data_IF_145885927380
#
_entry.id   IF_145885927380
#
_cell.length_a   1.000
_cell.length_b   1.000
_cell.length_c   1.000
_cell.angle_alpha   90.00
_cell.angle_beta   90.00
_cell.angle_gamma   90.00
#
_symmetry.space_group_name_H-M   'P 1'
#
loop_
_entity.id
_entity.type
_entity.pdbx_description
1 polymer ?
#
# COMPACT_ATOMS: atom_id res chain seq x y z
N UNK A 1 -32.53 25.98 24.96
CA UNK A 1 -33.91 25.41 26.04
C UNK A 1 -34.82 24.97 25.15
N UNK A 2 -35.03 23.65 25.04
CA UNK A 2 -36.40 22.99 24.68
C UNK A 2 -37.14 23.68 25.35
N UNK A 3 -38.67 23.91 25.26
CA UNK A 3 -40.11 24.04 25.47
C UNK A 3 -40.29 23.25 26.44
N UNK A 4 -41.06 23.13 27.06
CA UNK A 4 -41.67 21.82 28.28
C UNK A 4 -42.14 21.13 27.50
N UNK A 5 -43.17 21.64 26.60
CA UNK A 5 -43.65 20.18 25.45
C UNK A 5 -43.26 19.64 24.91
N UNK A 6 -42.10 19.88 24.06
CA UNK A 6 -41.27 19.22 23.33
C UNK A 6 -40.65 18.26 23.92
N UNK A 7 -40.15 18.17 25.28
CA UNK A 7 -39.77 17.07 26.13
C UNK A 7 -40.50 15.99 26.55
N UNK A 8 -41.89 16.79 27.05
CA UNK A 8 -42.63 15.77 27.21
C UNK A 8 -43.32 14.86 25.69
N UNK A 9 -43.37 15.66 24.71
CA UNK A 9 -43.39 14.37 23.47
C UNK A 9 -42.14 13.37 23.58
N UNK A 10 -41.28 13.79 23.53
CA UNK A 10 -39.32 12.98 23.56
C UNK A 10 -39.80 11.78 24.76
N UNK A 11 -40.29 11.69 25.67
CA UNK A 11 -40.61 11.70 26.95
C UNK A 11 -41.60 10.02 26.41
N UNK A 12 -42.69 10.57 25.97
CA UNK A 12 -43.58 9.51 25.33
C UNK A 12 -43.28 8.95 24.25
N UNK A 13 -42.39 9.44 23.31
CA UNK A 13 -41.92 8.36 22.14
C UNK A 13 -40.74 7.95 22.71
N UNK A 14 -39.74 8.06 23.45
CA UNK A 14 -38.93 7.10 24.23
C UNK A 14 -39.27 5.65 24.32
N UNK A 15 -39.84 4.93 24.57
CA UNK A 15 -40.13 3.87 24.72
C UNK A 15 -40.59 3.03 23.66
N UNK A 16 -40.44 4.13 22.11
CA UNK A 16 -40.81 3.53 21.02
C UNK A 16 -39.38 3.55 20.27
N UNK A 17 -38.29 4.51 20.66
CA UNK A 17 -37.42 4.83 19.84
C UNK A 17 -36.71 3.49 19.46
N UNK A 18 -36.52 2.19 19.51
CA UNK A 18 -36.46 1.24 18.94
C UNK A 18 -36.54 0.78 17.35
N UNK A 19 -38.35 1.23 17.45
CA UNK A 19 -39.53 0.59 16.45
C UNK A 19 -39.07 2.07 15.40
N UNK A 20 -39.59 1.97 14.08
CA UNK A 20 -39.92 3.04 13.67
C UNK A 20 -41.46 3.46 13.86
N UNK A 21 -41.41 4.45 13.49
CA UNK A 21 -42.63 5.29 13.44
C UNK A 21 -44.03 4.70 12.87
N UNK A 22 -44.40 4.30 12.22
CA UNK A 22 -45.36 3.46 11.59
C UNK A 22 -45.80 2.45 12.66
N UNK A 23 -44.69 1.13 12.97
CA UNK A 23 -44.61 0.13 14.02
C UNK A 23 -45.52 0.41 15.49
N UNK A 24 -44.47 1.63 15.71
CA UNK A 24 -45.52 2.28 16.45
C UNK A 24 -46.96 2.16 16.60
N UNK A 25 -47.16 2.78 15.85
CA UNK A 25 -48.47 3.25 15.63
C UNK A 25 -48.94 2.08 15.38
N UNK A 26 -48.97 0.66 14.85
CA UNK A 26 -49.50 -0.53 14.29
C UNK A 26 -49.56 -1.11 16.05
N UNK A 27 -48.37 -1.54 16.74
CA UNK A 27 -48.05 -1.31 18.29
C UNK A 27 -49.17 -1.45 18.88
N UNK A 28 -49.46 0.23 18.88
CA UNK A 28 -50.90 1.24 19.77
C UNK A 28 -51.87 0.78 19.56
N UNK A 29 -52.20 0.34 18.10
CA UNK A 29 -53.73 -0.21 17.77
C UNK A 29 -54.01 -1.91 18.16
N UNK A 30 -52.73 -2.26 18.01
CA UNK A 30 -53.24 -4.27 18.17
C UNK A 30 -52.67 -3.87 20.02
N UNK A 31 -52.57 -3.28 20.92
CA UNK A 31 -52.61 -2.87 22.07
C UNK A 31 -51.34 -3.78 22.73
N UNK A 32 -50.37 -3.98 22.36
CA UNK A 32 -48.98 -3.77 22.15
C UNK A 32 -48.18 -3.47 23.35
N UNK A 33 -47.82 -3.37 24.15
CA UNK A 33 -46.83 -2.62 25.09
C UNK A 33 -45.55 -2.69 24.60
N UNK A 34 -44.61 -1.82 24.65
CA UNK A 34 -43.36 -1.14 24.10
C UNK A 34 -42.53 -2.30 24.80
N UNK A 35 -41.36 -2.82 24.89
CA UNK A 35 -40.24 -3.73 24.74
C UNK A 35 -39.19 -2.91 25.20
N UNK A 36 -39.54 -3.02 26.94
CA UNK A 36 -38.28 -1.96 27.49
C UNK A 36 -36.74 -2.46 26.92
N UNK A 37 -36.07 -1.19 26.39
CA UNK A 37 -34.82 -1.88 26.41
C UNK A 37 -34.00 -1.73 27.17
N UNK A 38 -33.74 -3.16 27.87
CA UNK A 38 -32.37 -3.39 28.30
C UNK A 38 -31.30 -2.54 28.28
N UNK A 39 -31.21 -1.33 29.29
CA UNK A 39 -29.82 -0.38 29.07
C UNK A 39 -28.59 -1.79 28.85
N UNK A 40 -28.06 -1.32 27.51
CA UNK A 40 -26.88 -1.88 27.42
C UNK A 40 -25.59 -1.20 28.14
N UNK A 41 -25.46 -2.18 29.13
CA UNK A 41 -24.35 -2.06 29.99
C UNK A 41 -22.42 -1.98 29.10
N UNK A 42 -22.52 -0.43 28.62
CA UNK A 42 -21.30 -0.18 28.24
C UNK A 42 -20.54 -0.63 28.59
N UNK A 43 -19.12 -1.63 28.52
CA UNK A 43 -18.26 -2.19 29.07
C UNK A 43 -16.72 -1.47 28.89
N UNK A 44 -16.79 -0.53 29.82
CA UNK A 44 -15.59 -0.15 29.90
C UNK A 44 -14.40 -1.18 29.41
N UNK A 45 -14.20 -1.40 28.52
CA UNK A 45 -12.37 -1.61 28.55
C UNK A 45 -11.19 -1.24 28.81
N UNK A 46 -10.62 -1.30 30.19
CA UNK A 46 -9.81 -1.09 31.04
C UNK A 46 -8.54 -1.40 30.05
N UNK A 47 -8.31 -0.23 29.27
CA UNK A 47 -7.19 0.30 28.32
C UNK A 47 -6.03 0.05 29.62
N UNK A 48 -5.07 -0.77 29.59
CA UNK A 48 -3.93 -1.40 30.67
C UNK A 48 -3.15 0.17 29.56
N UNK A 49 -2.64 1.21 30.12
CA UNK A 49 -1.68 2.28 29.65
C UNK A 49 -0.54 1.00 30.13
N UNK A 50 0.27 0.64 28.88
CA UNK A 50 1.58 0.24 29.06
C UNK A 50 2.28 1.25 28.83
N UNK A 51 2.80 2.31 29.50
CA UNK A 51 3.79 3.05 29.63
C UNK A 51 5.18 2.77 28.96
N UNK A 52 4.88 2.35 27.52
CA UNK A 52 6.51 2.01 26.94
C UNK A 52 7.29 3.27 26.83
N UNK A 53 8.47 3.40 27.75
CA UNK A 53 9.34 4.03 27.89
C UNK A 53 9.93 4.34 26.64
N UNK A 54 9.49 5.44 25.98
CA UNK A 54 10.31 6.05 24.99
C UNK A 54 11.33 7.26 25.54
N UNK A 55 12.90 5.76 25.29
CA UNK A 55 14.05 6.26 25.20
C UNK A 55 13.91 7.27 24.37
N UNK A 56 15.09 8.32 24.38
CA UNK A 56 15.60 9.47 23.62
C UNK A 56 15.86 8.88 21.87
N UNK A 57 14.50 8.47 20.94
CA UNK A 57 14.74 8.04 19.87
C UNK A 57 15.51 9.52 19.16
N UNK A 58 15.19 10.79 19.50
CA UNK A 58 15.79 11.91 18.79
C UNK A 58 17.27 12.06 18.72
N UNK A 59 17.83 11.86 20.17
CA UNK A 59 19.45 11.74 20.77
C UNK A 59 20.14 10.86 19.82
N UNK A 60 19.60 9.71 19.41
CA UNK A 60 20.19 8.70 18.52
C UNK A 60 19.98 9.06 17.00
N UNK A 61 18.89 9.80 16.85
CA UNK A 61 18.94 9.87 15.27
C UNK A 61 20.08 11.23 14.49
N UNK A 62 20.45 12.32 16.14
CA UNK A 62 21.37 13.10 15.87
C UNK A 62 22.70 12.60 16.17
N UNK A 63 22.57 11.87 16.96
CA UNK A 63 24.04 11.19 16.98
C UNK A 63 24.67 10.58 15.21
N UNK A 64 23.36 9.56 14.88
CA UNK A 64 23.70 8.71 13.54
C UNK A 64 23.81 9.79 12.53
N UNK A 65 23.02 11.47 12.16
CA UNK A 65 23.33 11.98 11.28
C UNK A 65 24.85 13.25 11.35
N UNK A 66 25.53 13.44 12.90
CA UNK A 66 26.41 13.46 13.16
C UNK A 66 27.59 12.96 12.57
N UNK A 67 27.38 11.38 13.17
CA UNK A 67 28.76 10.86 12.49
C UNK A 67 28.69 10.42 10.65
N UNK A 68 28.10 10.92 10.07
CA UNK A 68 27.51 11.03 8.33
C UNK A 68 28.46 12.45 8.03
N UNK A 69 28.66 13.49 8.82
CA UNK A 69 29.14 14.80 8.92
C UNK A 69 30.37 15.03 8.94
N UNK A 70 31.11 13.47 9.04
CA UNK A 70 32.39 13.66 9.80
C UNK A 70 32.88 13.18 9.10
N UNK A 71 32.94 12.24 7.82
CA UNK A 71 33.95 11.42 6.80
C UNK A 71 34.28 12.04 5.50
N UNK A 72 34.69 12.74 6.18
CA UNK A 72 36.02 13.56 4.94
C UNK A 72 37.40 13.87 5.22
N UNK A 73 37.88 13.18 5.81
CA UNK A 73 39.10 13.21 7.00
C UNK A 73 40.13 12.16 7.35
N UNK A 74 40.05 10.93 7.12
CA UNK A 74 40.73 9.74 7.20
C UNK A 74 42.11 9.96 6.48
N UNK A 75 42.76 10.52 7.91
CA UNK A 75 44.10 10.71 7.57
C UNK A 75 44.96 9.14 7.91
N UNK A 76 46.35 9.15 7.13
CA UNK A 76 47.05 8.21 7.12
C UNK A 76 48.13 8.18 8.01
N UNK A 77 47.77 6.81 8.64
CA UNK A 77 48.68 6.28 9.69
C UNK A 77 48.83 4.69 9.28
N UNK A 78 50.32 4.67 8.98
CA UNK A 78 51.39 3.76 8.64
C UNK A 78 51.84 3.39 9.84
N UNK A 79 51.86 1.40 10.23
CA UNK A 79 53.03 1.07 10.45
C UNK A 79 53.78 0.45 9.10
N UNK A 80 55.10 0.52 9.51
CA UNK A 80 56.34 0.48 9.05
C UNK A 80 56.69 -1.17 9.15
N UNK A 81 56.94 -2.23 7.78
CA UNK A 81 57.92 -3.21 7.80
C UNK A 81 57.51 -4.66 7.91
N UNK A 82 57.27 -4.84 6.67
CA UNK A 82 57.62 -6.49 6.41
C UNK A 82 57.44 -6.34 5.25
N UNK A 83 58.53 -6.95 4.57
CA UNK A 83 58.79 -6.93 2.82
C UNK A 83 57.76 -8.03 2.27
N UNK A 84 57.57 -7.94 1.04
CA UNK A 84 57.18 -8.08 -0.07
C UNK A 84 56.54 -7.85 -1.56
N UNK A 85 57.20 -7.30 -2.28
CA UNK A 85 55.99 -6.65 -3.41
C UNK A 85 55.88 -7.95 -4.18
N UNK A 86 54.94 -8.29 -3.84
CA UNK A 86 54.43 -9.53 -4.82
C UNK A 86 53.56 -9.18 -6.04
N UNK A 87 54.18 -8.43 -6.91
CA UNK A 87 53.96 -8.34 -8.69
C UNK A 87 52.94 -9.26 -8.91
N UNK A 88 51.72 -9.50 -8.20
CA UNK A 88 50.59 -10.38 -9.04
C UNK A 88 50.62 -9.96 -10.39
N UNK A 89 51.05 -10.60 -11.37
CA UNK A 89 51.16 -10.49 -12.64
C UNK A 89 49.57 -10.39 -13.17
N UNK A 90 48.71 -9.01 -12.83
CA UNK A 90 47.75 -9.53 -13.68
C UNK A 90 47.46 -9.29 -14.94
N UNK A 91 47.19 -10.43 -15.33
CA UNK A 91 46.64 -10.93 -17.09
C UNK A 91 45.66 -10.34 -16.80
N UNK A 92 45.12 -9.45 -18.11
CA UNK A 92 44.08 -8.95 -18.21
C UNK A 92 43.43 -10.07 -18.58
N UNK A 93 42.43 -10.51 -16.99
CA UNK A 93 41.29 -11.41 -17.48
C UNK A 93 40.48 -10.26 -18.24
N UNK A 94 39.81 -11.24 -19.24
CA UNK A 94 39.27 -11.01 -20.37
C UNK A 94 37.54 -10.92 -19.69
N UNK A 95 37.13 -10.09 -18.87
CA UNK A 95 35.94 -10.29 -17.92
C UNK A 95 34.80 -10.59 -19.49
N UNK A 96 33.80 -11.58 -19.18
CA UNK A 96 33.43 -12.20 -19.61
C UNK A 96 31.92 -11.19 -20.07
N UNK A 97 31.49 -10.30 -20.75
CA UNK A 97 30.58 -9.55 -21.23
C UNK A 97 29.14 -9.49 -20.20
N UNK A 98 29.08 -10.54 -19.33
CA UNK A 98 27.45 -11.12 -19.02
C UNK A 98 28.36 -10.71 -17.44
N UNK A 99 29.30 -10.58 -16.67
CA UNK A 99 29.91 -10.49 -15.39
C UNK A 99 29.61 -9.20 -14.99
N UNK A 100 29.27 -8.76 -14.03
CA UNK A 100 28.52 -7.32 -13.83
C UNK A 100 29.75 -6.63 -13.11
N UNK A 101 30.17 -5.50 -13.65
CA UNK A 101 31.41 -4.86 -13.04
C UNK A 101 31.26 -4.91 -11.70
N UNK A 102 32.42 -5.04 -10.46
CA UNK A 102 32.81 -5.08 -9.56
C UNK A 102 32.27 -3.88 -8.25
N UNK A 103 32.66 -2.58 -8.89
CA UNK A 103 32.28 -1.58 -8.31
C UNK A 103 30.41 -1.51 -8.32
N UNK A 104 29.96 -1.70 -9.28
CA UNK A 104 28.59 -1.55 -9.68
C UNK A 104 27.75 -2.85 -8.59
N UNK A 105 28.74 -3.74 -8.41
CA UNK A 105 28.53 -4.91 -7.44
C UNK A 105 28.39 -4.56 -6.09
N UNK A 106 29.39 -3.71 -6.03
CA UNK A 106 29.82 -2.91 -4.44
C UNK A 106 28.34 -1.43 -4.07
N UNK A 107 28.23 -0.88 -5.06
CA UNK A 107 27.39 -0.15 -5.17
C UNK A 107 25.82 -0.54 -4.79
N UNK A 108 25.75 -2.16 -5.23
CA UNK A 108 24.56 -2.61 -5.27
C UNK A 108 24.16 -3.37 -3.91
N UNK A 109 25.86 -4.22 -3.20
CA UNK A 109 25.80 -4.26 -1.48
C UNK A 109 25.78 -3.37 -0.46
N UNK A 110 25.47 -1.97 -1.00
CA UNK A 110 25.85 -1.03 0.27
C UNK A 110 24.31 -0.11 -0.04
N UNK A 111 23.69 -0.09 -1.12
CA UNK A 111 22.09 0.08 -1.36
C UNK A 111 21.66 -0.58 -1.14
N UNK A 112 21.66 -2.12 -0.79
CA UNK A 112 20.83 -3.00 -0.24
C UNK A 112 20.94 -3.10 1.56
N UNK A 113 21.77 -3.05 2.14
CA UNK A 113 22.17 -2.71 3.47
C UNK A 113 21.52 -1.76 4.17
N UNK A 114 21.62 -0.33 3.20
CA UNK A 114 20.87 1.04 4.29
C UNK A 114 19.56 0.85 3.27
N UNK A 115 19.07 0.36 2.50
CA UNK A 115 17.26 0.22 2.44
C UNK A 115 16.90 -0.83 3.85
N UNK A 116 17.92 -2.15 4.19
CA UNK A 116 17.47 -2.86 4.99
C UNK A 116 17.52 -2.19 6.22
N UNK A 117 18.93 -1.30 6.51
CA UNK A 117 18.67 -0.44 7.57
C UNK A 117 17.65 0.48 7.63
N UNK A 118 16.85 1.10 7.00
CA UNK A 118 16.06 2.02 6.98
C UNK A 118 14.98 1.04 7.27
N UNK A 119 14.16 0.54 6.36
CA UNK A 119 13.79 -0.76 6.83
C UNK A 119 13.42 -1.28 8.31
N UNK A 120 14.55 -1.92 8.81
CA UNK A 120 14.83 -2.22 10.37
C UNK A 120 14.16 -1.19 11.11
N UNK A 121 14.86 0.15 10.78
CA UNK A 121 14.39 1.06 11.51
C UNK A 121 12.54 1.79 11.57
N UNK A 122 12.17 1.73 10.29
CA UNK A 122 10.73 2.30 10.13
C UNK A 122 9.76 1.08 10.49
N UNK A 123 9.96 -0.18 10.04
CA UNK A 123 8.84 -1.36 10.28
C UNK A 123 7.79 -1.50 12.02
N UNK A 124 9.31 -1.33 12.75
CA UNK A 124 8.58 -1.87 13.92
C UNK A 124 7.39 -0.78 14.30
N UNK A 125 7.71 0.90 13.80
CA UNK A 125 7.20 2.20 14.10
C UNK A 125 5.71 2.21 13.05
N UNK A 126 5.55 1.56 11.87
CA UNK A 126 4.59 1.56 10.99
C UNK A 126 2.97 1.42 11.96
N UNK A 127 1.69 2.12 11.20
CA UNK A 127 0.93 1.64 12.14
C UNK A 127 0.17 0.21 11.46
N UNK A 128 -0.38 -0.89 12.51
CA UNK A 128 -1.05 -1.64 11.76
C UNK A 128 -1.19 -1.99 10.12
N UNK A 129 -1.93 -1.08 9.95
CA UNK A 129 -2.79 -1.01 8.43
C UNK A 129 -2.03 -0.38 7.64
N UNK A 130 -0.64 0.34 8.43
CA UNK A 130 0.05 0.20 6.72
C UNK A 130 1.17 -1.13 6.82
N UNK A 131 1.77 -1.49 8.22
CA UNK A 131 2.42 -2.68 7.83
C UNK A 131 1.57 -3.84 7.36
N UNK A 132 0.23 -3.94 6.98
CA UNK A 132 -0.50 -5.23 6.22
C UNK A 132 -0.44 -4.22 5.09
N UNK A 133 -0.01 -3.01 5.03
CA UNK A 133 -0.43 -2.38 3.18
C UNK A 133 1.42 -3.24 2.74
N UNK A 134 2.20 -2.78 3.49
CA UNK A 134 3.42 -3.09 3.05
C UNK A 134 3.48 -4.48 2.91
N UNK A 135 2.88 -5.08 3.62
CA UNK A 135 2.99 -6.72 3.73
C UNK A 135 2.36 -7.72 2.40
N UNK A 136 1.41 -6.87 1.98
CA UNK A 136 0.73 -6.95 1.12
C UNK A 136 1.76 -7.01 -0.18
N UNK A 137 2.05 -6.09 -0.15
CA UNK A 137 3.04 -5.22 -1.54
C UNK A 137 3.95 -6.04 -1.96
N UNK A 138 4.64 -6.09 -0.36
CA UNK A 138 5.78 -7.17 -0.26
C UNK A 138 5.84 -8.97 -0.94
N UNK A 139 4.33 -9.53 -0.86
CA UNK A 139 4.06 -10.45 -0.95
C UNK A 139 3.99 -10.16 -2.82
N UNK A 140 2.80 -9.19 -3.27
CA UNK A 140 2.46 -9.13 -4.68
C UNK A 140 3.69 -8.84 -5.40
N UNK A 141 4.62 -8.43 -4.62
CA UNK A 141 6.49 -8.38 -5.73
C UNK A 141 7.16 -9.67 -5.71
N UNK A 142 6.66 -10.33 -4.59
CA UNK A 142 7.33 -11.84 -4.93
C UNK A 142 6.63 -12.23 -5.78
N UNK A 143 5.42 -12.37 -6.46
CA UNK A 143 4.58 -12.87 -7.36
C UNK A 143 3.43 -13.46 -6.67
N UNK A 144 3.75 -13.50 -5.33
CA UNK A 144 2.04 -13.87 -4.50
C UNK A 144 0.72 -12.85 -4.54
N UNK A 145 -0.47 -13.59 -4.53
CA UNK A 145 -1.81 -13.07 -4.46
C UNK A 145 -2.31 -12.52 -2.96
N UNK A 146 -2.73 -11.21 -3.39
CA UNK A 146 -2.83 -10.79 -1.94
C UNK A 146 -4.53 -11.25 -1.91
N UNK A 147 -4.55 -11.23 -0.41
CA UNK A 147 -6.21 -12.17 0.52
C UNK A 147 -7.20 -11.19 -0.55
N UNK A 148 -8.46 -11.71 -0.93
CA UNK A 148 -9.69 -11.04 -1.59
C UNK A 148 -10.31 -10.63 -0.73
N UNK A 149 -10.88 -9.20 -0.68
CA UNK A 149 -11.96 -9.16 0.15
C UNK A 149 -13.46 -9.76 0.35
N UNK A 150 -13.60 -9.88 1.30
CA UNK A 150 -14.95 -10.09 1.75
C UNK A 150 -16.09 -10.10 0.81
N UNK A 151 -16.86 -10.98 0.40
CA UNK A 151 -18.34 -10.48 0.12
C UNK A 151 -19.20 -9.32 0.64
N UNK A 152 -19.14 -8.54 -0.50
CA UNK A 152 -20.04 -7.01 0.19
C UNK A 152 -21.50 -7.15 -0.65
N UNK A 153 -21.99 -6.32 -0.15
CA UNK A 153 -23.65 -6.40 -0.61
C UNK A 153 -23.99 -5.32 -1.84
N UNK A 154 -24.71 -5.80 -3.01
CA UNK A 154 -24.08 -5.54 -4.29
C UNK A 154 -24.29 -3.87 -4.44
N UNK A 155 -25.57 -3.11 -3.31
CA UNK A 155 -25.54 -1.76 -3.10
C UNK A 155 -24.22 -0.77 -2.22
N UNK A 156 -23.95 -1.34 -1.64
CA UNK A 156 -22.93 -1.14 -1.23
C UNK A 156 -21.36 -1.07 -2.34
N UNK A 157 -21.07 -2.15 -2.83
CA UNK A 157 -20.12 -2.10 -3.73
C UNK A 157 -20.30 -1.03 -5.06
N UNK A 158 -21.50 -1.11 -5.41
CA UNK A 158 -21.95 0.48 -6.39
C UNK A 158 -21.87 1.30 -6.27
N UNK A 159 -21.76 1.51 -4.67
CA UNK A 159 -21.95 3.11 -3.82
C UNK A 159 -20.02 3.27 -3.79
N UNK A 160 -19.85 2.19 -3.46
CA UNK A 160 -17.53 2.37 -2.98
C UNK A 160 -17.52 2.77 -4.42
N UNK A 161 -17.98 1.80 -5.59
CA UNK A 161 -16.92 1.92 -6.63
C UNK A 161 -17.57 3.38 -7.81
N UNK A 162 -18.69 3.88 -7.42
CA UNK A 162 -19.14 5.34 -7.89
C UNK A 162 -18.54 6.27 -7.32
N UNK A 163 -18.39 6.33 -5.80
CA UNK A 163 -17.25 7.27 -5.00
C UNK A 163 -16.12 7.13 -5.31
N UNK A 164 -15.10 5.96 -5.54
CA UNK A 164 -14.25 5.93 -6.22
C UNK A 164 -13.57 6.79 -7.67
N UNK A 165 -14.91 6.63 -8.57
CA UNK A 165 -14.30 6.83 -9.70
C UNK A 165 -14.57 8.57 -9.82
N UNK A 166 -15.52 9.09 -9.15
CA UNK A 166 -16.19 10.48 -8.19
C UNK A 166 -14.60 10.88 -8.28
N UNK A 167 -13.93 10.38 -7.18
CA UNK A 167 -12.51 11.00 -6.74
C UNK A 167 -11.69 10.80 -7.98
N UNK A 168 -11.35 9.72 -8.78
CA UNK A 168 -10.60 9.68 -9.79
C UNK A 168 -10.50 11.02 -10.88
N UNK A 169 -12.41 11.03 -10.98
CA UNK A 169 -12.43 12.10 -12.06
C UNK A 169 -11.99 13.52 -11.87
N UNK A 170 -12.43 13.52 -10.42
CA UNK A 170 -11.82 15.03 -9.96
C UNK A 170 -10.38 15.40 -9.35
N UNK A 171 -9.32 14.20 -9.59
CA UNK A 171 -8.13 14.02 -9.43
C UNK A 171 -7.67 14.84 -10.73
N UNK A 172 -8.66 14.35 -11.76
CA UNK A 172 -8.30 14.87 -13.52
C UNK A 172 -8.93 16.03 -13.72
N UNK A 173 -9.86 16.55 -13.45
CA UNK A 173 -10.24 17.95 -13.68
C UNK A 173 -9.28 19.12 -13.03
N UNK A 174 -8.83 18.77 -12.18
CA UNK A 174 -7.82 19.45 -11.10
C UNK A 174 -5.95 19.36 -11.59
N UNK A 175 -6.23 17.95 -12.19
CA UNK A 175 -4.88 18.09 -13.03
C UNK A 175 -5.10 18.97 -14.32
N UNK A 176 -6.00 18.96 -14.96
CA UNK A 176 -6.48 19.91 -15.97
C UNK A 176 -6.28 21.21 -15.87
N UNK A 177 -6.80 21.96 -14.67
CA UNK A 177 -7.03 22.96 -13.83
C UNK A 177 -5.43 23.71 -13.91
N UNK A 178 -5.00 23.04 -13.03
CA UNK A 178 -3.44 23.13 -13.28
C UNK A 178 -2.35 23.05 -14.12
N UNK A 179 -2.92 22.46 -15.17
CA UNK A 179 -1.66 21.82 -16.08
C UNK A 179 -0.76 21.58 -16.04
N UNK A 180 -0.52 20.33 -14.72
CA UNK A 180 0.00 19.53 -14.30
C UNK A 180 -0.12 17.93 -14.64
N UNK A 181 0.68 17.04 -14.20
CA UNK A 181 0.88 15.79 -14.18
C UNK A 181 0.66 15.71 -13.02
N UNK A 182 0.15 15.24 -12.47
CA UNK A 182 -0.04 14.85 -10.65
C UNK A 182 0.66 13.20 -10.79
N UNK A 183 1.31 12.54 -9.67
CA UNK A 183 1.67 11.34 -8.90
C UNK A 183 0.37 10.81 -8.79
N UNK A 184 -0.83 10.75 -8.62
CA UNK A 184 -1.77 10.76 -8.10
C UNK A 184 -2.19 9.61 -8.64
N UNK A 185 -3.20 8.79 -8.19
CA UNK A 185 -3.93 7.70 -8.76
C UNK A 185 -5.08 7.51 -10.01
N UNK A 186 -4.53 7.86 -11.40
CA UNK A 186 -5.20 8.48 -12.18
C UNK A 186 -6.10 7.47 -12.78
N UNK A 187 -5.66 6.28 -12.36
CA UNK A 187 -6.84 4.96 -12.49
C UNK A 187 -7.34 4.16 -11.63
N UNK A 188 -7.54 5.04 -10.07
CA UNK A 188 -8.39 4.10 -8.98
C UNK A 188 -7.78 3.02 -8.28
N UNK A 189 -6.29 2.77 -9.08
CA UNK A 189 -5.36 1.83 -8.37
C UNK A 189 -4.64 0.82 -9.03
N UNK A 190 -3.34 -0.16 -8.13
CA UNK A 190 -2.44 -0.57 -9.65
C UNK A 190 -3.35 -1.85 -9.59
N UNK A 191 -4.68 -2.30 -9.53
CA UNK A 191 -5.55 -3.86 -9.93
C UNK A 191 -6.38 -2.50 -10.98
N UNK A 192 -6.74 -1.73 -11.45
CA UNK A 192 -7.59 -0.99 -12.57
C UNK A 192 -6.84 -1.03 -13.24
N UNK A 193 -5.20 -0.20 -13.43
CA UNK A 193 -4.49 -0.06 -14.26
C UNK A 193 -4.11 -1.15 -14.68
N UNK A 194 -4.05 -2.33 -14.20
CA UNK A 194 -3.47 -3.52 -14.54
C UNK A 194 -4.47 -4.06 -15.29
N UNK A 195 -6.02 -4.42 -15.15
CA UNK A 195 -6.71 -4.83 -15.49
C UNK A 195 -7.22 -3.85 -17.26
N UNK A 196 -7.18 -3.15 -17.06
CA UNK A 196 -6.79 -1.80 -18.29
C UNK A 196 -5.70 -2.01 -19.19
N UNK A 197 -4.32 -2.39 -18.67
CA UNK A 197 -3.32 -2.36 -19.78
C UNK A 197 -3.63 -3.86 -20.20
N UNK A 198 -4.25 -5.10 -19.16
CA UNK A 198 -4.50 -6.26 -19.79
C UNK A 198 -5.56 -6.00 -21.03
N UNK A 199 -6.72 -5.09 -20.72
CA UNK A 199 -7.89 -5.36 -21.89
C UNK A 199 -7.13 -4.07 -22.99
N UNK A 200 -6.14 -3.12 -23.23
CA UNK A 200 -5.51 -2.86 -24.16
C UNK A 200 -4.66 -3.60 -25.15
N UNK A 201 -3.95 -4.50 -24.41
CA UNK A 201 -2.81 -5.24 -25.01
C UNK A 201 -4.20 -6.66 -25.84
N UNK A 202 -4.84 -6.98 -25.31
CA UNK A 202 -6.14 -7.41 -25.69
C UNK A 202 -6.89 -6.88 -27.33
N UNK A 203 -7.14 -5.64 -26.65
CA UNK A 203 -7.42 -5.17 -27.96
C UNK A 203 -6.77 -4.87 -29.07
N UNK A 204 -5.41 -4.50 -28.87
CA UNK A 204 -3.81 -4.05 -29.58
C UNK A 204 -3.89 -6.02 -30.58
N UNK A 205 -4.11 -7.18 -29.69
CA UNK A 205 -4.00 -8.48 -30.84
C UNK A 205 -4.86 -8.60 -31.16
N UNK A 206 -6.54 -8.59 -31.13
CA UNK A 206 -7.41 -8.75 -31.75
C UNK A 206 -7.79 -7.65 -32.86
N UNK A 207 -7.60 -6.53 -32.33
CA UNK A 207 -6.94 -5.49 -33.89
C UNK A 207 -5.61 -5.82 -35.00
N UNK A 208 -4.87 -6.32 -34.69
CA UNK A 208 -3.92 -7.06 -35.74
C UNK A 208 -4.39 -7.74 -36.39
N UNK A 209 -4.44 -7.76 -38.09
CA UNK A 209 -4.59 -8.68 -38.50
C UNK A 209 -3.98 -9.92 -38.02
N UNK A 210 -4.16 -11.45 -37.99
CA UNK A 210 -3.68 -12.63 -38.11
C UNK A 210 -2.03 -12.36 -39.28
N UNK A 211 -2.55 -11.74 -40.14
CA UNK A 211 -1.69 -11.04 -41.10
C UNK A 211 -0.79 -10.19 -41.01
N UNK A 212 -0.59 -9.92 -39.92
CA UNK A 212 0.31 -8.45 -39.35
C UNK A 212 1.79 -8.80 -38.63
N UNK A 213 2.31 -9.26 -40.06
CA UNK A 213 3.60 -9.53 -39.70
C UNK A 213 4.70 -8.44 -38.77
N UNK A 214 4.65 -7.34 -38.69
CA UNK A 214 5.12 -6.04 -38.09
C UNK A 214 6.67 -6.28 -39.20
N UNK A 215 7.63 -5.98 -38.34
CA UNK A 215 9.13 -5.75 -38.83
C UNK A 215 9.52 -7.47 -39.04
N UNK A 216 8.97 -8.62 -39.47
CA UNK A 216 9.67 -9.97 -39.14
C UNK A 216 9.23 -9.80 -40.62
N UNK A 217 10.24 -10.42 -41.60
CA UNK A 217 9.56 -10.65 -42.62
C UNK A 217 9.24 -11.44 -43.57
N UNK A 218 7.69 -11.63 -42.94
CA UNK A 218 6.73 -12.48 -43.65
C UNK A 218 6.94 -14.10 -42.87
N UNK A 219 8.03 -14.00 -41.93
CA UNK A 219 8.31 -15.78 -41.83
C UNK A 219 7.48 -16.17 -40.14
N UNK A 220 6.39 -17.32 -40.64
CA UNK A 220 5.91 -17.77 -39.87
C UNK A 220 6.97 -19.27 -39.05
N UNK A 221 6.82 -19.35 -37.84
CA UNK A 221 7.53 -20.67 -37.28
C UNK A 221 6.23 -20.84 -36.58
N UNK A 222 6.32 -22.09 -37.17
CA UNK A 222 4.93 -22.96 -37.11
C UNK A 222 5.83 -23.62 -35.50
N UNK A 223 4.94 -23.26 -34.41
CA UNK A 223 4.95 -23.90 -33.04
C UNK A 223 4.33 -25.59 -32.83
N UNK A 224 5.80 -26.41 -33.11
CA UNK A 224 5.13 -27.81 -32.72
C UNK A 224 4.63 -28.11 -31.57
N UNK A 225 3.76 -28.54 -31.31
CA UNK A 225 3.03 -28.81 -29.94
C UNK A 225 4.11 -29.70 -29.26
N UNK A 226 4.43 -29.83 -28.06
CA UNK A 226 5.44 -30.85 -27.36
C UNK A 226 4.23 -31.36 -27.32
N UNK A 227 3.95 -32.95 -27.35
CA UNK A 227 3.09 -33.83 -26.69
C UNK A 227 4.55 -34.54 -25.46
N UNK A 228 4.11 -33.88 -24.24
CA UNK A 228 4.36 -34.41 -23.14
C UNK A 228 3.28 -35.30 -22.21
#
# INVERSE_FOLDING_TARGET
MFRRSKLQLIKRLAPYAASTPLQARLDRLWGFKPEALKPKKQKRSTRAARKVKHGDVKAKVEEAFSSLTRGDDCEKETPKAADNPQEDNEKPERRNPWEPDPDVQFQKRVFKETVNEIRNLVYPHLDPIAKRQYDNAKLTALGGKVAKNRKMPYNEFVQRTRALKRNVEKNKELEKQLGVKLFIDTKGGARFANIEKRKRIKEFKDSKSPFDFGGKNGVYHIKHKKFT
#
